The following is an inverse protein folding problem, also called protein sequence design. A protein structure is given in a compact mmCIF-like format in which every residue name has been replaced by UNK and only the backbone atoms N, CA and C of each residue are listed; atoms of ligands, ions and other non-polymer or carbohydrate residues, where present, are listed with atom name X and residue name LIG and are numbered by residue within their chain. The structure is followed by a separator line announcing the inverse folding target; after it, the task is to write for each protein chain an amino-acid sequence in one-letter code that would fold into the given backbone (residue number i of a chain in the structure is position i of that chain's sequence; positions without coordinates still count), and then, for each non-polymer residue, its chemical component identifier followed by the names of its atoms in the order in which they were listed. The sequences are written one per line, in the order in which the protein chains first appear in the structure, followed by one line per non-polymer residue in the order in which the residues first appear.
data_IF_076096383532
#
_entry.id   IF_076096383532
#
_cell.length_a   1.000
_cell.length_b   1.000
_cell.length_c   1.000
_cell.angle_alpha   90.00
_cell.angle_beta   90.00
_cell.angle_gamma   90.00
#
_symmetry.space_group_name_H-M   'P 1'
#
loop_
_entity.id
_entity.type
_entity.pdbx_description
1 polymer ?
#
# COMPACT_ATOMS: atom_id res chain seq x y z
N UNK A 1 8.59 -22.50 -3.15
CA UNK A 1 7.78 -21.95 -4.15
C UNK A 1 6.40 -21.47 -3.63
N UNK A 2 6.26 -20.34 -2.99
CA UNK A 2 4.73 -19.71 -2.46
C UNK A 2 3.83 -20.25 -3.90
N UNK A 3 2.82 -20.38 -3.62
CA UNK A 3 1.71 -20.37 -4.56
C UNK A 3 1.02 -19.22 -4.78
N UNK A 4 0.03 -19.14 -6.10
CA UNK A 4 0.14 -18.09 -6.53
C UNK A 4 -1.69 -18.19 -5.97
N UNK A 5 -2.64 -17.14 -6.97
CA UNK A 5 -4.19 -17.57 -6.68
C UNK A 5 -4.40 -16.23 -8.28
N UNK A 6 -5.87 -16.29 -8.06
CA UNK A 6 -5.79 -15.27 -9.11
C UNK A 6 -6.71 -14.06 -8.70
N UNK A 7 -6.39 -12.70 -8.87
CA UNK A 7 -7.70 -12.10 -8.44
C UNK A 7 -8.11 -11.19 -9.90
N UNK A 8 -8.97 -10.48 -9.74
CA UNK A 8 -9.96 -9.95 -10.91
C UNK A 8 -10.16 -8.59 -10.51
N UNK A 9 -9.52 -7.41 -11.34
CA UNK A 9 -10.08 -5.95 -11.29
C UNK A 9 -11.60 -6.03 -12.34
N UNK A 10 -12.17 -5.29 -11.24
CA UNK A 10 -13.73 -5.61 -11.62
C UNK A 10 -13.86 -3.96 -12.79
N UNK A 11 -12.73 -3.50 -12.91
CA UNK A 11 -12.84 -2.14 -13.81
C UNK A 11 -12.78 -2.24 -14.81
N UNK A 12 -11.33 -3.19 -15.28
CA UNK A 12 -11.15 -3.78 -16.44
C UNK A 12 -12.10 -5.34 -17.00
N UNK A 13 -13.23 -5.60 -15.89
CA UNK A 13 -13.60 -6.66 -16.68
C UNK A 13 -15.01 -6.19 -17.96
N UNK A 14 -14.79 -6.38 -18.84
CA UNK A 14 -15.84 -6.59 -20.01
C UNK A 14 -16.86 -7.09 -19.99
N UNK A 15 -16.89 -8.11 -18.90
CA UNK A 15 -17.80 -10.01 -19.08
C UNK A 15 -17.85 -10.32 -19.76
N UNK A 16 -16.82 -10.48 -21.15
CA UNK A 16 -16.28 -11.63 -22.25
C UNK A 16 -16.75 -13.30 -21.36
N UNK A 17 -16.52 -13.03 -20.19
CA UNK A 17 -17.00 -14.49 -19.34
C UNK A 17 -16.02 -15.70 -19.69
N UNK A 18 -14.90 -15.66 -20.61
CA UNK A 18 -14.29 -17.16 -20.85
C UNK A 18 -13.42 -17.53 -19.65
N UNK A 19 -13.22 -16.64 -18.72
CA UNK A 19 -12.85 -17.12 -17.52
C UNK A 19 -13.44 -18.42 -16.86
N UNK A 20 -14.55 -18.11 -16.63
CA UNK A 20 -15.74 -18.97 -16.40
C UNK A 20 -15.33 -20.63 -17.17
N UNK A 21 -15.28 -20.71 -18.26
CA UNK A 21 -15.12 -21.60 -19.07
C UNK A 21 -14.11 -22.13 -19.14
N UNK A 22 -12.65 -21.56 -18.58
CA UNK A 22 -11.11 -22.24 -18.76
C UNK A 22 -10.80 -22.41 -17.20
N UNK A 23 -12.03 -22.21 -16.09
CA UNK A 23 -11.53 -22.52 -14.75
C UNK A 23 -12.03 -24.56 -14.53
N UNK A 24 -10.88 -25.09 -14.03
CA UNK A 24 -11.20 -26.10 -13.98
C UNK A 24 -11.67 -26.59 -12.80
N UNK A 25 -11.85 -25.13 -11.88
CA UNK A 25 -12.25 -25.76 -10.23
C UNK A 25 -13.50 -24.82 -10.42
N UNK A 26 -14.22 -23.94 -11.15
CA UNK A 26 -15.29 -23.04 -10.83
C UNK A 26 -14.94 -21.94 -10.17
N UNK A 27 -13.35 -21.89 -9.79
CA UNK A 27 -13.17 -20.54 -8.74
C UNK A 27 -13.55 -18.92 -9.20
N UNK A 28 -13.48 -18.94 -10.68
CA UNK A 28 -13.58 -17.66 -11.41
C UNK A 28 -15.49 -17.45 -11.20
N UNK A 29 -16.13 -18.57 -10.83
CA UNK A 29 -17.93 -18.62 -11.27
C UNK A 29 -18.37 -18.37 -9.95
N UNK A 30 -18.18 -16.95 -9.95
CA UNK A 30 -19.02 -16.54 -8.58
C UNK A 30 -19.99 -15.22 -8.79
N UNK A 31 -21.18 -14.82 -8.06
CA UNK A 31 -22.22 -14.06 -8.56
C UNK A 31 -21.60 -12.44 -8.31
N UNK A 32 -20.55 -12.22 -7.16
CA UNK A 32 -19.80 -11.17 -6.81
C UNK A 32 -18.61 -10.52 -8.03
N UNK A 33 -18.35 -11.39 -8.69
CA UNK A 33 -17.33 -11.32 -9.38
C UNK A 33 -15.93 -11.47 -8.69
N UNK A 34 -15.87 -11.94 -7.38
CA UNK A 34 -14.25 -11.89 -6.56
C UNK A 34 -14.28 -13.74 -6.71
N UNK A 35 -12.96 -13.68 -7.23
CA UNK A 35 -12.39 -15.39 -7.85
C UNK A 35 -12.67 -15.87 -6.06
N UNK A 36 -12.57 -16.99 -5.97
CA UNK A 36 -13.16 -17.93 -4.83
C UNK A 36 -11.39 -18.25 -4.69
N UNK A 37 -10.91 -17.96 -3.73
CA UNK A 37 -9.58 -18.16 -3.41
C UNK A 37 -9.46 -19.57 -2.92
N UNK A 38 -10.17 -20.06 -2.16
CA UNK A 38 -10.22 -21.38 -1.88
C UNK A 38 -9.94 -22.86 -2.44
N UNK A 39 -11.11 -22.32 -3.75
CA UNK A 39 -10.82 -23.08 -4.79
C UNK A 39 -9.55 -22.95 -5.89
N UNK A 40 -9.25 -21.87 -5.94
CA UNK A 40 -7.99 -21.12 -7.00
C UNK A 40 -6.80 -22.58 -6.84
N UNK A 41 -6.87 -22.80 -7.77
CA UNK A 41 -5.05 -23.91 -7.60
C UNK A 41 -3.99 -22.85 -8.18
N UNK A 42 -4.28 -21.94 -8.53
CA UNK A 42 -2.92 -20.95 -8.82
C UNK A 42 -2.66 -21.23 -10.26
N UNK A 43 -3.55 -21.74 -11.42
CA UNK A 43 -3.08 -22.69 -12.73
C UNK A 43 -2.57 -20.88 -13.84
N UNK A 44 -3.45 -20.05 -13.64
CA UNK A 44 -3.29 -19.20 -14.34
C UNK A 44 -3.78 -18.89 -15.89
N UNK A 45 -4.41 -20.18 -15.96
CA UNK A 45 -5.52 -20.55 -17.45
C UNK A 45 -6.85 -19.44 -17.75
N UNK A 46 -7.21 -18.72 -16.50
CA UNK A 46 -8.35 -17.44 -16.80
C UNK A 46 -7.23 -16.00 -16.98
N UNK A 47 -6.23 -16.02 -16.21
CA UNK A 47 -5.53 -14.88 -16.60
C UNK A 47 -5.15 -14.81 -18.30
N UNK A 48 -4.77 -15.81 -18.60
CA UNK A 48 -4.08 -15.95 -20.08
C UNK A 48 -4.93 -16.10 -20.85
N UNK A 49 -6.51 -16.12 -20.52
CA UNK A 49 -7.63 -16.03 -21.43
C UNK A 49 -8.21 -14.94 -21.32
N UNK A 50 -8.20 -13.79 -20.70
CA UNK A 50 -9.17 -13.19 -20.46
C UNK A 50 -8.54 -11.97 -21.14
N UNK A 51 -9.42 -11.63 -22.54
CA UNK A 51 -8.91 -10.34 -23.05
C UNK A 51 -8.97 -9.44 -22.82
N UNK A 52 -9.79 -8.97 -22.01
CA UNK A 52 -9.67 -7.24 -21.69
C UNK A 52 -8.46 -7.41 -20.48
N UNK A 53 -7.66 -8.42 -19.93
CA UNK A 53 -6.29 -8.75 -19.10
C UNK A 53 -6.94 -7.85 -17.51
N UNK A 54 -7.96 -8.27 -17.42
CA UNK A 54 -9.09 -8.20 -16.09
C UNK A 54 -8.42 -8.81 -14.99
N UNK A 55 -7.55 -10.14 -15.26
CA UNK A 55 -7.34 -11.22 -14.17
C UNK A 55 -5.64 -11.40 -14.04
N UNK A 56 -5.00 -10.77 -12.75
CA UNK A 56 -3.78 -11.28 -12.76
C UNK A 56 -3.57 -12.39 -12.22
N UNK A 57 -2.06 -13.03 -11.50
CA UNK A 57 -2.13 -13.86 -10.35
C UNK A 57 -1.39 -13.00 -9.25
N UNK A 58 -1.71 -13.17 -7.93
CA UNK A 58 -0.89 -12.55 -7.10
C UNK A 58 -0.29 -13.71 -5.97
N UNK A 59 0.84 -13.83 -5.38
CA UNK A 59 1.18 -14.89 -5.17
C UNK A 59 0.81 -14.38 -3.11
N UNK A 60 0.23 -15.76 -2.46
CA UNK A 60 -0.04 -15.91 -0.98
C UNK A 60 0.87 -14.77 -0.44
N UNK A 61 1.99 -14.85 -0.17
CA UNK A 61 3.12 -14.30 0.80
C UNK A 61 4.11 -13.27 -0.68
N UNK A 62 3.63 -11.92 0.09
CA UNK A 62 4.09 -10.94 -0.65
C UNK A 62 5.74 -11.09 -0.19
N UNK A 63 7.30 -11.01 -1.30
CA UNK A 63 8.33 -10.77 -0.59
C UNK A 63 8.32 -9.47 0.17
N UNK A 64 8.81 -9.48 1.45
CA UNK A 64 9.58 -8.04 2.51
C UNK A 64 10.06 -7.25 1.70
N UNK A 65 9.82 -5.96 2.32
CA UNK A 65 9.62 -4.60 1.44
C UNK A 65 11.18 -4.48 1.47
N UNK A 66 12.05 -4.01 0.40
CA UNK A 66 13.10 -4.13 -0.35
C UNK A 66 13.56 -2.98 0.45
N UNK A 67 15.02 -2.72 1.10
CA UNK A 67 15.27 -1.73 1.54
C UNK A 67 15.83 -0.75 0.57
N UNK A 68 15.33 0.64 0.79
CA UNK A 68 16.24 1.34 -0.33
C UNK A 68 17.62 1.20 0.55
N UNK A 69 18.31 2.27 -0.52
CA UNK A 69 20.28 2.92 0.10
C UNK A 69 19.86 4.29 1.10
N UNK A 70 20.96 3.76 2.10
CA UNK A 70 20.83 5.20 2.88
C UNK A 70 21.02 6.57 2.50
N UNK A 71 21.99 6.95 1.81
CA UNK A 71 22.28 8.07 0.79
C UNK A 71 20.73 8.44 -0.20
N UNK A 72 20.19 7.35 -1.12
CA UNK A 72 18.76 7.81 -1.35
C UNK A 72 17.96 8.19 -0.50
N UNK A 73 17.57 7.67 0.98
CA UNK A 73 16.40 8.11 1.45
C UNK A 73 17.18 9.06 2.57
N UNK A 74 18.22 9.51 2.86
CA UNK A 74 18.41 10.81 3.63
C UNK A 74 18.13 12.22 2.71
N UNK A 75 18.84 11.57 0.69
CA UNK A 75 18.63 12.98 0.08
C UNK A 75 17.25 13.43 0.35
N UNK A 76 15.75 12.28 0.51
CA UNK A 76 15.08 12.16 0.56
C UNK A 76 14.22 13.18 1.60
N UNK A 77 14.59 12.85 2.65
CA UNK A 77 14.23 13.28 3.84
C UNK A 77 14.87 14.86 4.32
N UNK A 78 16.05 14.93 3.25
CA UNK A 78 16.49 16.71 3.59
C UNK A 78 15.60 17.27 2.38
N UNK A 79 14.98 16.70 1.32
CA UNK A 79 14.02 17.61 0.43
C UNK A 79 12.99 17.79 1.03
N UNK A 80 12.33 16.89 2.05
CA UNK A 80 10.65 16.34 2.94
C UNK A 80 11.04 17.71 3.72
N UNK A 81 12.11 17.99 4.40
CA UNK A 81 12.11 18.76 5.55
C UNK A 81 12.39 20.23 4.69
N UNK A 82 12.80 20.29 3.48
CA UNK A 82 12.98 21.69 2.81
C UNK A 82 11.69 21.67 2.68
N UNK A 83 10.48 21.09 2.07
CA UNK A 83 8.86 21.17 1.89
C UNK A 83 7.87 21.60 3.16
N UNK A 84 8.35 20.54 4.07
CA UNK A 84 7.99 21.16 5.25
C UNK A 84 7.77 23.08 5.41
N UNK A 85 9.40 23.10 5.71
CA UNK A 85 9.84 24.49 5.78
C UNK A 85 8.82 25.94 4.68
N UNK A 86 8.88 25.20 3.34
CA UNK A 86 7.97 26.03 2.29
C UNK A 86 6.67 26.27 2.88
N UNK A 87 6.19 24.89 3.16
CA UNK A 87 5.13 24.82 3.93
C UNK A 87 4.37 25.84 4.47
N UNK A 88 5.27 25.45 6.00
CA UNK A 88 4.61 26.75 7.03
C UNK A 88 4.88 28.08 6.25
N UNK A 89 6.06 28.67 5.69
CA UNK A 89 6.28 29.60 5.31
C UNK A 89 4.53 30.20 4.08
N UNK A 90 4.15 29.17 3.34
CA UNK A 90 3.45 29.34 2.20
C UNK A 90 2.23 29.72 2.99
N UNK A 91 2.07 28.98 4.26
CA UNK A 91 0.67 28.90 5.05
C UNK A 91 0.38 30.14 6.20
N UNK A 92 1.89 31.03 6.10
CA UNK A 92 1.61 32.05 6.74
C UNK A 92 1.24 33.54 5.90
N UNK A 93 1.29 33.07 4.87
CA UNK A 93 1.19 33.94 3.42
C UNK A 93 -0.11 34.65 3.05
N UNK A 94 -1.04 35.58 2.86
CA UNK A 94 -2.14 35.61 2.13
C UNK A 94 -2.30 35.40 0.46
N UNK A 95 -3.05 35.19 0.03
CA UNK A 95 -3.55 35.00 -1.45
C UNK A 95 -3.40 33.82 -2.28
N UNK A 96 -3.92 33.21 -3.24
CA UNK A 96 -4.19 32.67 -4.24
C UNK A 96 -2.75 31.29 -4.04
N UNK A 97 -1.62 32.17 -5.05
CA UNK A 97 -0.60 31.47 -4.85
C UNK A 97 0.06 30.87 -3.53
N UNK A 98 0.13 31.28 -2.19
CA UNK A 98 0.95 30.77 -1.14
C UNK A 98 -0.41 29.93 -0.58
N UNK A 99 -1.58 29.47 -0.99
CA UNK A 99 -2.54 28.53 -0.71
C UNK A 99 -1.84 27.19 -1.62
N UNK A 100 -1.71 27.79 -2.67
CA UNK A 100 -1.22 26.82 -3.73
C UNK A 100 -0.46 26.31 -3.62
N UNK A 101 0.46 27.22 -3.17
CA UNK A 101 2.19 26.53 -2.53
C UNK A 101 2.21 25.70 -1.15
N UNK A 102 1.27 26.25 -0.46
CA UNK A 102 1.07 25.33 0.98
C UNK A 102 0.69 23.89 0.45
N UNK A 103 -0.13 23.78 -0.67
CA UNK A 103 -0.92 22.72 -0.61
C UNK A 103 0.02 21.34 -1.95
N UNK A 104 0.76 22.33 -2.72
CA UNK A 104 2.25 21.66 -3.39
C UNK A 104 3.34 21.38 -2.47
N UNK A 105 3.58 21.89 -1.44
CA UNK A 105 4.71 21.42 -0.74
C UNK A 105 4.13 19.85 0.06
N UNK A 106 2.69 20.31 0.45
CA UNK A 106 2.37 18.86 1.60
C UNK A 106 2.24 17.54 0.59
N UNK A 107 1.67 17.84 -0.36
CA UNK A 107 1.62 16.59 -1.28
C UNK A 107 2.91 16.07 -1.65
N UNK A 108 3.96 16.94 -1.99
CA UNK A 108 5.26 16.65 -2.20
C UNK A 108 6.39 16.08 -0.87
N UNK A 109 5.57 16.39 0.01
CA UNK A 109 6.45 15.74 1.41
C UNK A 109 5.89 14.40 1.53
N UNK A 110 4.58 14.63 1.21
CA UNK A 110 4.00 13.12 1.45
C UNK A 110 4.22 11.86 0.37
N UNK A 111 4.57 12.94 -0.69
CA UNK A 111 5.03 11.64 -1.36
C UNK A 111 6.62 11.59 -1.71
N UNK A 112 7.83 12.23 -0.86
CA UNK A 112 8.78 12.35 -0.46
C UNK A 112 8.74 10.86 0.56
N UNK A 113 7.93 10.91 1.59
CA UNK A 113 8.10 10.52 2.78
C UNK A 113 7.75 8.79 2.50
N UNK A 114 6.67 8.69 1.43
CA UNK A 114 6.42 7.69 0.74
C UNK A 114 7.34 6.69 0.29
N UNK A 115 8.01 7.56 -0.98
CA UNK A 115 8.97 6.75 -1.79
C UNK A 115 10.51 6.84 -0.85
N UNK A 116 10.53 7.42 0.07
CA UNK A 116 11.53 7.37 1.23
C UNK A 116 11.47 5.74 2.13
N UNK A 117 10.49 5.29 1.93
CA UNK A 117 10.29 3.99 2.67
C UNK A 117 8.97 3.47 3.37
N UNK A 118 8.07 4.75 3.50
CA UNK A 118 6.70 4.04 3.98
C UNK A 118 5.82 4.44 3.15
N UNK A 119 5.03 3.30 2.76
CA UNK A 119 4.17 2.80 1.37
C UNK A 119 3.18 1.86 1.89
N UNK A 120 3.14 0.82 3.14
CA UNK A 120 2.03 -0.24 2.97
C UNK A 120 1.72 0.31 4.91
N UNK A 121 0.47 0.53 4.34
CA UNK A 121 0.02 1.05 6.08
C UNK A 121 0.12 -0.60 7.11
N UNK A 122 -0.15 -1.85 6.47
CA UNK A 122 0.12 -2.91 7.01
C UNK A 122 1.57 -3.60 6.50
N UNK A 123 2.52 -2.61 6.76
CA UNK A 123 4.02 -3.06 6.94
C UNK A 123 4.14 -2.78 8.26
N UNK A 124 5.72 -3.79 8.25
CA UNK A 124 6.86 -3.56 9.57
C UNK A 124 7.35 -2.22 9.50
N UNK A 125 7.57 -1.49 8.43
CA UNK A 125 8.13 -0.04 8.32
C UNK A 125 6.80 1.01 8.77
N UNK A 126 5.77 1.03 8.66
CA UNK A 126 4.90 1.69 9.25
C UNK A 126 4.52 1.92 10.86
N UNK A 127 4.99 0.50 11.26
CA UNK A 127 4.54 -0.69 12.46
C UNK A 127 5.42 -0.03 13.51
N UNK A 128 6.48 0.10 13.40
CA UNK A 128 7.65 -0.09 14.00
C UNK A 128 8.08 1.65 13.80
N UNK A 129 7.58 2.87 13.06
CA UNK A 129 7.42 3.89 13.15
C UNK A 129 6.36 4.21 13.67
N UNK A 130 5.10 4.19 13.71
CA UNK A 130 4.08 4.09 15.14
C UNK A 130 4.46 3.80 16.20
N UNK A 131 5.27 2.64 16.42
CA UNK A 131 5.24 2.36 17.78
C UNK A 131 6.64 3.15 18.05
N UNK A 132 7.31 3.30 17.27
CA UNK A 132 8.81 4.52 17.47
C UNK A 132 7.74 6.04 18.04
N UNK A 133 7.03 6.43 17.27
CA UNK A 133 6.93 7.31 17.92
C UNK A 133 5.70 7.46 19.32
N UNK A 134 5.53 6.78 19.57
CA UNK A 134 5.12 6.21 20.90
C UNK A 134 5.85 6.11 22.06
N UNK A 135 6.72 5.58 21.64
CA UNK A 135 8.55 5.79 22.68
C UNK A 135 8.99 6.93 22.75
N UNK A 136 9.47 7.46 21.89
CA UNK A 136 9.48 8.92 21.81
C UNK A 136 8.79 10.34 22.75
N UNK A 137 9.37 11.21 23.31
CA UNK A 137 9.01 11.79 24.13
C UNK A 137 8.24 13.23 22.89
N UNK A 138 7.08 13.23 23.10
CA UNK A 138 6.13 14.11 21.82
C UNK A 138 5.82 15.31 22.95
N UNK A 139 5.22 15.98 21.98
CA UNK A 139 4.52 17.81 22.43
C UNK A 139 3.24 17.38 23.06
N UNK A 140 2.55 18.44 24.06
CA UNK A 140 1.45 17.83 24.38
C UNK A 140 0.30 17.97 23.47
N UNK A 141 0.22 18.34 22.33
CA UNK A 141 -0.82 18.70 21.16
C UNK A 141 -0.29 17.00 20.29
N UNK A 142 0.48 16.26 20.36
CA UNK A 142 0.52 14.63 19.68
C UNK A 142 -0.93 13.80 20.09
N UNK A 143 -1.42 13.62 18.97
CA UNK A 143 -2.53 12.58 18.99
C UNK A 143 -2.24 11.10 19.60
N UNK A 144 -1.87 10.81 20.56
CA UNK A 144 -1.21 9.49 20.89
C UNK A 144 -2.61 8.49 21.03
N UNK A 145 -3.54 8.84 21.26
CA UNK A 145 -4.96 7.71 20.86
C UNK A 145 -4.72 7.49 19.59
N UNK A 146 -4.73 8.03 18.78
CA UNK A 146 -4.85 7.58 17.04
C UNK A 146 -3.97 7.19 16.79
N UNK A 147 -2.69 7.03 17.09
CA UNK A 147 -1.64 6.09 17.10
C UNK A 147 -2.07 4.86 17.70
N UNK A 148 -2.33 4.99 18.99
CA UNK A 148 -3.02 3.52 19.08
C UNK A 148 -3.69 2.93 18.38
N UNK A 149 -4.90 3.77 17.88
CA UNK A 149 -5.67 3.30 16.99
C UNK A 149 -5.66 2.44 16.34
N UNK A 150 -4.39 3.55 14.92
CA UNK A 150 -3.61 2.72 14.01
C UNK A 150 -3.25 1.52 14.06
N UNK A 151 -2.28 1.57 14.93
CA UNK A 151 -1.62 0.10 15.34
C UNK A 151 -2.68 -0.77 16.00
N UNK A 152 -3.74 -1.02 16.17
CA UNK A 152 -4.72 -2.05 16.64
C UNK A 152 -5.56 -2.26 15.30
N UNK A 153 -5.57 -1.63 14.35
CA UNK A 153 -6.75 -1.61 12.84
C UNK A 153 -5.41 -2.34 11.77
N UNK A 154 -4.15 -1.92 12.33
CA UNK A 154 -3.30 -2.75 11.20
C UNK A 154 -3.13 -4.11 11.57
N UNK A 155 -3.79 -5.38 11.06
CA UNK A 155 -3.03 -6.39 11.30
C UNK A 155 -2.02 -6.77 10.32
N UNK A 156 -0.83 -6.89 11.12
CA UNK A 156 0.40 -6.87 10.72
C UNK A 156 0.64 -8.53 10.58
N UNK A 157 0.22 -9.41 9.93
CA UNK A 157 1.10 -10.47 9.94
C UNK A 157 2.80 -10.56 10.45
N UNK A 158 3.11 -10.76 10.86
CA UNK A 158 4.53 -11.10 10.91
C UNK A 158 5.06 -12.35 10.46
N UNK A 159 6.06 -12.29 9.65
CA UNK A 159 6.52 -13.36 8.78
C UNK A 159 7.32 -14.56 9.83
N UNK A 160 7.05 -14.22 11.13
CA UNK A 160 7.36 -15.57 12.04
C UNK A 160 6.06 -16.34 11.97
N UNK A 161 5.89 -17.18 10.87
CA UNK A 161 5.19 -18.57 10.66
C UNK A 161 6.35 -19.81 10.84
N UNK A 162 6.80 -20.00 11.61
CA UNK A 162 7.31 -21.27 11.70
C UNK A 162 6.25 -22.19 11.64
N UNK A 163 6.34 -22.93 10.57
CA UNK A 163 5.66 -24.28 10.28
C UNK A 163 4.12 -23.74 9.65
N UNK A 164 4.05 -23.78 8.50
CA UNK A 164 3.21 -24.64 7.40
C UNK A 164 4.32 -25.21 6.28
#
# INVERSE_FOLDING_TARGET
MGGQFAVRNIRLCTKDCLCLYVCPTGATDTENSIIDVAKCIGCGICAKSCPSKAISMAPYEFPPQQAHKEDVTAAMRSLMASKCEQESIAASLPGRLAAAMEKSNCLMTEDLIREAGYMLPQSKNTRDFLEGLLAASQSDGFPRKTVEELLSMLDYESPTREGL
#
